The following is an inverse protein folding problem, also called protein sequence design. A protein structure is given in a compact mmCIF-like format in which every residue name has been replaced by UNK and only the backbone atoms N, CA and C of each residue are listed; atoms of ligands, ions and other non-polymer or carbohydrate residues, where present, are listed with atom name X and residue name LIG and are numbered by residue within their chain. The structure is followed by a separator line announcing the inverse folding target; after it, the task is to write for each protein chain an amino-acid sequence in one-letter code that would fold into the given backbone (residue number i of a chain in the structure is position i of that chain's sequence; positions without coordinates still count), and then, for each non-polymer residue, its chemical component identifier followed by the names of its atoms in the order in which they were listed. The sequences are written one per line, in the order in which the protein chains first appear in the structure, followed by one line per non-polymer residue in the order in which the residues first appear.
data_IF_801885985259
#
_entry.id   IF_801885985259
#
_cell.length_a   1.000
_cell.length_b   1.000
_cell.length_c   1.000
_cell.angle_alpha   90.00
_cell.angle_beta   90.00
_cell.angle_gamma   90.00
#
_symmetry.space_group_name_H-M   'P 1'
#
loop_
_entity.id
_entity.type
_entity.pdbx_description
1 polymer ?
#
# COMPACT_ATOMS: atom_id res chain seq x y z
N UNK A 1 -0.10 -13.18 -5.59
CA UNK A 1 -0.21 -13.55 -6.81
C UNK A 1 0.08 -12.39 -7.95
N UNK A 2 0.82 -13.00 -9.23
CA UNK A 2 1.79 -11.83 -9.68
C UNK A 2 0.84 -11.75 -11.22
N UNK A 3 0.44 -10.73 -11.49
CA UNK A 3 -0.39 -10.82 -13.05
C UNK A 3 0.24 -9.70 -14.11
N UNK A 4 1.33 -9.70 -14.61
CA UNK A 4 1.94 -9.00 -15.57
C UNK A 4 2.49 -7.96 -14.38
N UNK A 5 2.76 -8.09 -13.10
CA UNK A 5 3.40 -7.50 -12.29
C UNK A 5 4.33 -7.97 -11.82
N UNK A 6 4.91 -6.87 -11.13
CA UNK A 6 6.23 -7.16 -10.28
C UNK A 6 6.14 -6.91 -8.81
N UNK A 7 6.94 -7.79 -7.87
CA UNK A 7 6.93 -7.63 -6.70
C UNK A 7 8.66 -7.65 -6.28
N UNK A 8 9.01 -6.17 -6.08
CA UNK A 8 10.65 -6.23 -5.74
C UNK A 8 11.07 -5.42 -4.20
N UNK A 9 11.85 -6.70 -3.76
CA UNK A 9 12.01 -6.91 -2.41
C UNK A 9 13.31 -6.70 -2.05
N UNK A 10 13.62 -5.64 -0.70
CA UNK A 10 14.74 -5.30 -0.03
C UNK A 10 15.38 -6.47 0.63
N UNK A 11 16.37 -6.19 1.67
CA UNK A 11 17.09 -7.00 2.35
C UNK A 11 16.20 -7.24 4.15
N UNK A 12 16.20 -8.36 4.73
CA UNK A 12 15.70 -8.62 5.47
C UNK A 12 14.17 -8.21 5.67
N UNK A 13 13.44 -9.18 4.77
CA UNK A 13 11.97 -8.92 4.91
C UNK A 13 10.89 -10.07 5.96
N UNK A 14 10.26 -9.46 6.83
CA UNK A 14 9.36 -10.26 7.87
C UNK A 14 8.18 -10.20 7.33
N UNK A 15 7.58 -11.44 7.10
CA UNK A 15 6.08 -11.80 6.65
C UNK A 15 5.20 -12.48 7.58
N UNK A 16 4.48 -11.39 8.49
CA UNK A 16 3.60 -12.55 9.65
C UNK A 16 2.41 -13.51 8.39
N UNK A 17 2.07 -14.61 9.62
CA UNK A 17 0.95 -15.52 8.35
C UNK A 17 -0.48 -14.76 8.30
N UNK A 18 -0.80 -14.87 6.75
CA UNK A 18 -2.22 -14.58 6.56
C UNK A 18 -1.62 -13.70 5.40
N UNK A 19 -0.22 -12.95 5.65
CA UNK A 19 -0.55 -11.96 4.65
C UNK A 19 -1.05 -11.88 2.81
N UNK A 20 -1.82 -11.01 2.41
CA UNK A 20 -2.25 -11.04 0.91
C UNK A 20 -1.11 -10.34 0.25
N UNK A 21 -0.48 -10.62 -0.67
CA UNK A 21 0.36 -9.50 -1.51
C UNK A 21 -0.09 -10.03 -3.11
N UNK A 22 -0.57 -9.16 -3.78
CA UNK A 22 -0.50 -9.19 -4.78
C UNK A 22 0.04 -7.80 -5.98
N UNK A 23 0.39 -7.81 -7.00
CA UNK A 23 0.91 -7.17 -7.93
C UNK A 23 0.22 -7.33 -9.56
N UNK A 24 -0.63 -7.09 -10.00
CA UNK A 24 -1.40 -6.61 -11.24
C UNK A 24 -0.86 -5.86 -11.93
N UNK A 25 -0.13 -5.80 -13.20
CA UNK A 25 0.02 -4.69 -14.52
C UNK A 25 0.83 -3.40 -13.37
N UNK A 26 1.72 -3.85 -12.33
CA UNK A 26 1.97 -3.02 -11.73
C UNK A 26 3.34 -3.31 -10.68
N UNK A 27 4.04 -2.44 -10.30
CA UNK A 27 5.27 -2.46 -9.57
C UNK A 27 5.14 -2.33 -8.01
N UNK A 28 5.00 -3.19 -7.03
CA UNK A 28 4.99 -2.99 -5.39
C UNK A 28 6.59 -3.02 -5.24
N UNK A 29 6.94 -2.16 -4.47
CA UNK A 29 8.27 -2.14 -4.08
C UNK A 29 8.31 -1.83 -2.46
N UNK A 30 9.11 -2.95 -1.65
CA UNK A 30 9.00 -2.86 -0.44
C UNK A 30 10.42 -2.70 -0.14
N UNK A 31 11.30 -1.33 1.02
CA UNK A 31 12.46 -1.48 0.68
C UNK A 31 12.48 -2.81 1.69
N UNK A 32 14.24 -2.40 2.57
CA UNK A 32 14.78 -3.10 3.09
C UNK A 32 14.17 -2.95 4.87
N UNK A 33 14.43 -4.01 5.18
CA UNK A 33 14.06 -4.42 6.82
C UNK A 33 12.18 -3.72 6.82
N UNK A 34 11.40 -4.20 5.88
CA UNK A 34 10.08 -4.28 5.95
C UNK A 34 9.84 -5.40 6.74
N UNK A 35 8.21 -5.22 7.60
CA UNK A 35 7.84 -6.09 8.78
C UNK A 35 6.02 -5.57 8.41
N UNK A 36 5.45 -6.71 8.12
CA UNK A 36 4.33 -6.61 7.75
C UNK A 36 3.81 -7.90 8.49
N UNK A 37 2.90 -7.48 9.56
CA UNK A 37 2.21 -8.24 10.54
C UNK A 37 1.19 -8.95 10.33
N UNK A 38 0.41 -9.88 10.84
CA UNK A 38 -0.62 -10.52 10.61
C UNK A 38 -1.86 -9.79 9.82
N UNK A 39 -2.18 -11.04 9.01
CA UNK A 39 -3.31 -10.63 7.90
C UNK A 39 -3.21 -9.58 7.52
N UNK A 40 -2.58 -8.95 6.97
CA UNK A 40 -2.13 -8.04 6.37
C UNK A 40 -2.70 -7.68 4.42
N UNK A 41 -3.16 -7.26 4.19
CA UNK A 41 -3.38 -7.11 2.49
C UNK A 41 -2.53 -5.63 1.79
N UNK A 42 -1.81 -6.33 0.87
CA UNK A 42 -1.51 -5.07 0.07
C UNK A 42 -1.95 -5.62 -1.76
N UNK A 43 -2.72 -4.83 -2.09
CA UNK A 43 -3.35 -4.70 -3.13
C UNK A 43 -2.67 -3.66 -4.47
N UNK A 44 -1.88 -4.25 -5.34
CA UNK A 44 -1.07 -3.03 -6.10
C UNK A 44 -1.53 -3.48 -7.42
N UNK A 45 -2.44 -2.66 -8.07
CA UNK A 45 -3.15 -2.97 -9.30
C UNK A 45 -3.19 -1.88 -10.21
N UNK A 46 -2.57 -1.82 -11.10
CA UNK A 46 -2.26 -0.45 -12.44
C UNK A 46 -1.18 0.61 -11.83
N UNK A 47 -1.50 0.76 -10.99
CA UNK A 47 -0.34 1.85 -11.13
C UNK A 47 0.47 1.36 -9.74
N UNK A 48 1.76 1.92 -9.71
CA UNK A 48 2.95 1.26 -8.37
C UNK A 48 2.44 1.55 -7.19
N UNK A 49 3.22 0.62 -6.29
CA UNK A 49 2.98 1.09 -4.46
C UNK A 49 4.26 0.97 -4.54
N UNK A 50 5.11 1.83 -3.55
CA UNK A 50 6.72 2.13 -3.27
C UNK A 50 6.20 2.41 -1.64
N UNK A 51 6.74 1.33 -1.06
CA UNK A 51 7.00 1.53 0.57
C UNK A 51 8.82 1.25 0.81
N UNK A 52 9.07 2.40 1.21
CA UNK A 52 10.55 2.66 1.67
C UNK A 52 11.16 1.61 3.02
N UNK A 53 12.21 1.71 3.53
CA UNK A 53 13.03 1.13 4.32
C UNK A 53 12.85 1.48 5.39
N UNK A 54 13.11 0.40 6.32
CA UNK A 54 12.26 0.45 7.96
C UNK A 54 10.77 0.75 8.14
N UNK A 55 9.74 0.05 7.26
CA UNK A 55 8.99 0.06 7.62
C UNK A 55 7.74 -1.74 8.09
N UNK A 56 6.84 -0.62 9.14
CA UNK A 56 6.04 -1.60 10.04
C UNK A 56 4.88 -1.96 9.49
N UNK A 57 4.16 -2.33 8.87
CA UNK A 57 2.63 -2.51 8.94
C UNK A 57 2.65 -3.11 10.24
N UNK A 58 1.01 -2.78 10.99
CA UNK A 58 0.58 -3.38 12.21
C UNK A 58 -0.28 -4.72 11.42
N UNK A 59 -1.54 -5.02 12.60
CA UNK A 59 -2.60 -6.33 12.35
C UNK A 59 -3.55 -5.81 11.38
N UNK A 60 -3.65 -6.48 10.46
CA UNK A 60 -4.64 -6.60 9.78
C UNK A 60 -4.76 -4.72 8.69
N UNK A 61 -3.94 -4.65 8.25
CA UNK A 61 -4.09 -3.78 7.28
C UNK A 61 -3.72 -3.67 6.30
N UNK A 62 -4.46 -2.80 5.44
CA UNK A 62 -5.39 -2.57 4.10
C UNK A 62 -4.58 -1.68 3.35
N UNK A 63 -3.70 -1.71 2.38
CA UNK A 63 -3.02 -1.29 1.41
C UNK A 63 -3.40 -1.40 -0.17
N UNK A 64 -4.76 -0.11 -0.64
CA UNK A 64 -5.13 -0.62 -2.18
C UNK A 64 -5.39 0.78 -3.16
N UNK A 65 -4.15 0.51 -4.41
CA UNK A 65 -3.90 1.50 -5.12
C UNK A 65 -5.24 1.52 -5.91
N UNK A 66 -6.37 1.05 -6.45
CA UNK A 66 -6.99 0.51 -7.10
C UNK A 66 -8.45 0.34 -6.47
N UNK A 67 -9.49 1.40 -7.25
CA UNK A 67 -10.90 1.34 -6.53
C UNK A 67 -11.13 -0.60 -7.03
N UNK A 68 -11.28 -1.12 -7.79
CA UNK A 68 -11.51 -2.52 -8.49
C UNK A 68 -12.54 -2.15 -10.01
N UNK A 69 -13.09 -0.45 -9.63
CA UNK A 69 -14.28 -0.40 -10.47
C UNK A 69 -13.96 0.94 -10.83
N UNK A 70 -14.42 1.44 -12.30
CA UNK A 70 -15.16 2.79 -12.53
C UNK A 70 -15.83 3.36 -11.42
N UNK A 71 -16.26 4.52 -11.20
CA UNK A 71 -16.80 5.51 -10.75
C UNK A 71 -17.03 6.59 -11.71
N UNK A 72 -18.09 6.83 -12.12
CA UNK A 72 -19.07 7.73 -12.80
C UNK A 72 -18.78 8.88 -11.96
N UNK A 73 -18.53 10.21 -12.21
CA UNK A 73 -18.63 11.35 -11.34
C UNK A 73 -18.90 12.46 -12.56
N UNK A 74 -20.01 13.00 -12.97
CA UNK A 74 -20.05 14.33 -13.68
C UNK A 74 -20.20 13.87 -15.59
N UNK A 75 -20.62 12.54 -15.97
CA UNK A 75 -20.43 12.20 -16.81
C UNK A 75 -18.83 11.70 -17.66
N UNK A 76 -18.03 11.89 -16.63
CA UNK A 76 -17.00 10.97 -16.81
C UNK A 76 -16.10 10.21 -16.02
N UNK A 77 -15.56 9.00 -16.40
CA UNK A 77 -14.99 8.16 -15.52
C UNK A 77 -14.02 8.92 -14.62
N UNK A 78 -14.06 8.40 -13.28
CA UNK A 78 -12.95 8.41 -12.47
C UNK A 78 -11.78 7.77 -12.74
N UNK A 79 -10.73 8.38 -11.86
CA UNK A 79 -9.47 7.66 -11.71
C UNK A 79 -9.47 6.35 -11.15
N UNK A 80 -9.12 5.16 -11.67
CA UNK A 80 -9.66 3.73 -11.05
C UNK A 80 -8.65 3.95 -9.99
N UNK A 81 -7.22 4.13 -10.49
CA UNK A 81 -6.16 3.68 -9.76
C UNK A 81 -4.54 5.09 -9.54
N UNK A 82 -3.98 5.18 -8.51
CA UNK A 82 -3.29 6.25 -7.81
C UNK A 82 -1.70 5.76 -7.16
N UNK A 83 -0.99 6.02 -7.40
CA UNK A 83 0.37 5.50 -7.15
C UNK A 83 0.15 5.97 -5.28
N UNK A 84 0.86 4.94 -5.17
CA UNK A 84 1.22 4.81 -3.04
C UNK A 84 2.66 4.90 -2.89
N UNK A 85 2.63 5.83 -2.05
CA UNK A 85 4.12 5.84 -1.64
C UNK A 85 3.70 5.96 0.17
N UNK A 86 4.80 5.24 0.60
CA UNK A 86 5.13 5.08 2.08
C UNK A 86 6.29 5.18 1.82
N UNK A 87 7.15 6.71 2.91
CA UNK A 87 8.40 6.48 3.06
C UNK A 87 8.87 6.14 4.21
N UNK A 88 10.35 5.97 4.36
CA UNK A 88 10.97 5.13 5.06
C UNK A 88 11.10 5.82 6.92
N UNK A 89 11.28 4.95 7.67
CA UNK A 89 11.08 4.49 8.89
C UNK A 89 9.24 4.77 9.56
N UNK A 90 8.25 4.70 8.92
CA UNK A 90 6.98 4.46 9.02
C UNK A 90 6.10 3.50 9.75
N UNK A 91 5.79 3.32 10.86
CA UNK A 91 4.64 2.81 11.22
C UNK A 91 3.30 3.04 10.85
N UNK A 92 2.85 1.77 10.02
CA UNK A 92 1.08 1.98 9.72
C UNK A 92 0.81 1.39 10.58
N UNK A 93 -0.62 1.75 11.53
CA UNK A 93 -1.21 1.05 12.50
C UNK A 93 -1.98 0.06 12.62
N UNK A 94 -2.30 -0.82 13.61
CA UNK A 94 -2.94 -2.16 13.16
C UNK A 94 -4.56 -1.94 12.70
N UNK A 95 -5.41 -2.19 11.69
CA UNK A 95 -6.33 -2.10 11.27
C UNK A 95 -6.52 -0.41 10.05
N UNK A 96 -5.48 -0.48 10.15
CA UNK A 96 -5.74 1.14 9.34
C UNK A 96 -5.32 0.33 7.80
N UNK A 97 -6.11 1.61 7.09
CA UNK A 97 -6.31 1.10 5.38
C UNK A 97 -5.60 2.92 4.69
N UNK A 98 -5.03 2.10 3.86
CA UNK A 98 -4.62 3.14 2.77
C UNK A 98 -4.72 3.36 1.31
N UNK A 99 -5.24 4.05 0.71
CA UNK A 99 -6.20 3.95 -0.55
C UNK A 99 -5.02 5.02 -1.47
N UNK A 100 -5.98 4.33 -2.81
CA UNK A 100 -5.01 4.83 -4.36
C UNK A 100 -4.63 6.45 -3.99
N UNK A 101 -3.34 7.26 -4.28
CA UNK A 101 -2.95 8.48 -4.22
C UNK A 101 -2.42 8.86 -2.95
N UNK A 102 -2.28 8.37 -1.74
CA UNK A 102 -1.57 8.50 -0.36
C UNK A 102 -0.42 8.50 -0.70
N UNK A 103 0.30 9.83 0.01
CA UNK A 103 1.49 9.86 0.07
C UNK A 103 2.11 9.96 1.35
N UNK A 104 2.69 9.16 2.27
CA UNK A 104 2.70 9.01 3.77
C UNK A 104 4.48 9.27 4.31
N UNK A 105 4.31 10.65 4.49
CA UNK A 105 5.89 10.82 4.48
C UNK A 105 6.48 11.36 6.00
N UNK A 106 8.26 11.33 5.57
CA UNK A 106 8.81 10.68 7.04
C UNK A 106 8.45 11.79 8.14
N UNK A 107 7.75 11.56 9.22
CA UNK A 107 7.76 12.53 10.51
C UNK A 107 8.28 11.19 11.79
N UNK A 108 9.18 11.55 12.42
CA UNK A 108 9.67 10.78 13.40
C UNK A 108 8.36 10.44 14.19
N UNK A 109 8.58 9.21 14.59
CA UNK A 109 6.82 8.88 15.44
C UNK A 109 5.64 8.52 15.11
N UNK A 110 5.53 8.32 13.47
CA UNK A 110 4.03 8.91 12.81
C UNK A 110 3.72 7.33 12.60
N UNK A 111 2.82 7.17 13.95
CA UNK A 111 1.79 6.08 13.58
C UNK A 111 0.49 6.96 12.65
N UNK A 112 0.34 6.13 12.18
CA UNK A 112 -0.91 6.33 11.27
C UNK A 112 -1.96 5.79 11.38
N UNK A 113 -2.96 6.00 11.89
CA UNK A 113 -4.63 5.60 11.95
C UNK A 113 -5.55 6.39 11.32
N UNK A 114 -6.01 5.39 10.11
CA UNK A 114 -7.17 5.73 9.29
C UNK A 114 -6.20 6.93 7.89
N UNK A 115 -5.82 6.56 6.62
CA UNK A 115 -5.90 7.59 5.60
C UNK A 115 -6.83 7.21 4.23
N UNK A 116 -8.01 7.92 5.06
CA UNK A 116 -8.97 7.61 3.22
C UNK A 116 -8.77 9.31 2.58
N UNK A 117 -8.37 9.10 1.62
CA UNK A 117 -8.34 10.02 0.29
C UNK A 117 -9.96 10.69 0.46
N UNK A 118 -9.52 11.75 0.89
CA UNK A 118 -11.01 12.72 0.16
C UNK A 118 -11.00 13.20 -0.91
N UNK A 119 -12.01 12.88 -2.06
CA UNK A 119 -11.57 13.04 -3.41
C UNK A 119 -12.30 14.52 -3.31
N UNK A 120 -12.04 15.44 -4.06
CA UNK A 120 -12.24 17.19 -4.07
C UNK A 120 -12.78 17.32 -5.73
#
# INVERSE_FOLDING_TARGET
MLNGGVIQVGKDLGLSQGCVICANNARLILGDKFRCNYSTTIDCSDADIKIGNNVVLGWNVTIKNNDGHYVVENGKDSIISKKIIIKDHVWVCAYATVLKGVCIKKKFGCCVWCIVNEYN
#
